data_IF_913746796318
#
_entry.id   IF_913746796318
#
_cell.length_a   1.000
_cell.length_b   1.000
_cell.length_c   1.000
_cell.angle_alpha   90.00
_cell.angle_beta   90.00
_cell.angle_gamma   90.00
#
_symmetry.space_group_name_H-M   'P 1'
#
loop_
_entity.id
_entity.type
_entity.pdbx_description
1 polymer ?
#
# COMPACT_ATOMS: atom_id res chain seq x y z
N UNK A 1 5.62 1.96 -11.58
CA UNK A 1 6.94 2.43 -10.45
C UNK A 1 6.14 1.17 -9.88
N UNK A 2 7.47 0.12 -9.19
CA UNK A 2 6.76 -0.56 -7.89
C UNK A 2 6.70 -0.17 -7.08
N UNK A 3 6.20 -0.36 -5.61
CA UNK A 3 5.88 0.46 -4.48
C UNK A 3 7.12 -0.51 -3.61
N UNK A 4 7.50 -0.23 -2.97
CA UNK A 4 8.31 -0.68 -1.93
C UNK A 4 7.60 -1.26 -0.58
N UNK A 5 8.29 -2.04 -0.14
CA UNK A 5 7.70 -2.48 1.44
C UNK A 5 7.49 -1.55 2.68
N UNK A 6 7.92 -0.61 2.35
CA UNK A 6 8.00 0.66 3.41
C UNK A 6 6.46 1.15 3.14
N UNK A 7 6.53 1.68 1.61
CA UNK A 7 5.27 2.06 1.01
C UNK A 7 4.18 1.27 1.57
N UNK A 8 4.54 -0.12 1.41
CA UNK A 8 2.98 -0.46 1.42
C UNK A 8 2.75 -0.41 3.00
N UNK A 9 3.56 -1.10 4.23
CA UNK A 9 3.53 -0.35 5.33
C UNK A 9 3.01 1.12 5.77
N UNK A 10 3.10 2.09 5.16
CA UNK A 10 3.00 3.80 5.25
C UNK A 10 1.64 3.75 4.74
N UNK A 11 1.30 3.09 3.49
CA UNK A 11 -0.17 3.28 3.03
C UNK A 11 -0.66 2.59 4.19
N UNK A 12 -1.19 1.09 4.41
CA UNK A 12 -1.80 0.30 5.10
C UNK A 12 -2.12 1.37 6.59
N UNK A 13 -0.96 2.21 6.70
CA UNK A 13 -1.14 3.16 8.36
C UNK A 13 -1.76 4.34 7.83
N UNK A 14 -1.78 4.96 6.91
CA UNK A 14 -2.38 6.28 6.36
C UNK A 14 -3.54 5.68 6.39
N UNK A 15 -4.20 5.03 5.67
CA UNK A 15 -5.24 4.58 6.17
C UNK A 15 -5.93 3.75 7.25
N UNK A 16 -4.96 3.85 8.57
CA UNK A 16 -5.45 2.88 9.53
C UNK A 16 -6.20 1.69 9.52
N UNK A 17 -5.39 1.05 8.44
CA UNK A 17 -5.80 -0.44 7.65
C UNK A 17 -5.16 -1.58 8.82
N UNK A 18 -5.50 -2.26 9.09
CA UNK A 18 -4.86 -3.54 9.48
C UNK A 18 -4.28 -4.57 7.98
N UNK A 19 -3.50 -5.27 8.60
CA UNK A 19 -3.09 -6.34 7.66
C UNK A 19 -4.08 -7.09 7.05
N UNK A 20 -4.85 -6.63 8.37
CA UNK A 20 -6.43 -8.32 7.62
C UNK A 20 -7.25 -7.19 6.38
N UNK A 21 -7.69 -5.98 6.94
CA UNK A 21 -7.98 -5.04 5.71
C UNK A 21 -7.60 -5.04 4.61
N UNK A 22 -5.89 -5.16 4.14
CA UNK A 22 -5.78 -5.00 3.14
C UNK A 22 -5.71 -6.32 2.43
N UNK A 23 -5.52 -7.16 3.12
CA UNK A 23 -5.80 -8.74 2.41
C UNK A 23 -7.15 -9.09 1.78
N UNK A 24 -8.03 -8.56 2.51
CA UNK A 24 -9.95 -8.37 1.91
C UNK A 24 -9.89 -8.00 0.91
N UNK A 25 -8.79 -6.37 1.15
CA UNK A 25 -9.03 -5.56 -0.24
C UNK A 25 -8.55 -6.08 -1.68
N UNK A 26 -7.37 -6.42 -1.07
CA UNK A 26 -6.71 -7.40 -2.31
C UNK A 26 -6.74 -8.67 -3.07
N UNK A 27 -7.53 -9.95 -1.88
CA UNK A 27 -7.82 -11.14 -2.04
C UNK A 27 -6.54 -11.96 -1.87
N UNK A 28 -5.50 -11.13 -1.50
CA UNK A 28 -4.58 -11.79 -0.75
C UNK A 28 -4.43 -12.63 0.13
N UNK A 29 -3.60 -13.55 0.64
CA UNK A 29 -3.89 -14.03 2.07
C UNK A 29 -2.58 -13.04 2.79
N UNK A 30 -3.19 -12.82 4.32
CA UNK A 30 -2.20 -11.81 5.33
C UNK A 30 -0.95 -12.06 5.33
N UNK A 31 -0.77 -13.75 4.68
CA UNK A 31 1.00 -13.74 5.19
C UNK A 31 1.53 -13.50 4.53
N UNK A 32 0.99 -13.27 2.72
CA UNK A 32 1.68 -12.74 1.65
C UNK A 32 2.02 -11.00 2.38
N UNK A 33 0.74 -10.94 2.42
CA UNK A 33 1.11 -8.99 3.11
C UNK A 33 2.41 -9.24 3.96
N UNK A 34 2.12 -9.83 5.19
CA UNK A 34 3.04 -9.27 6.06
C UNK A 34 4.65 -9.74 5.58
N UNK A 35 4.67 -10.75 4.92
CA UNK A 35 5.99 -10.73 4.16
C UNK A 35 6.57 -9.99 3.40
N UNK A 36 5.40 -9.07 2.80
CA UNK A 36 5.81 -8.24 1.95
C UNK A 36 6.39 -6.98 2.47
N UNK A 37 5.84 -6.65 3.68
CA UNK A 37 5.78 -5.94 4.38
C UNK A 37 6.85 -5.88 5.58
N UNK A 38 7.60 -6.99 6.15
CA UNK A 38 8.86 -6.95 6.41
C UNK A 38 10.08 -7.27 5.37
N UNK A 39 9.50 -7.75 4.78
CA UNK A 39 10.75 -7.94 3.20
C UNK A 39 11.61 -9.07 3.21
N UNK A 40 10.68 -9.90 3.36
CA UNK A 40 11.01 -11.09 3.88
C UNK A 40 10.34 -11.81 2.55
N UNK A 41 9.83 -11.17 1.54
CA UNK A 41 9.36 -11.58 0.24
C UNK A 41 9.09 -10.31 -0.41
N UNK A 42 9.55 -10.24 -1.61
CA UNK A 42 9.84 -8.86 -2.32
C UNK A 42 7.90 -8.92 -3.06
N UNK A 43 7.93 -9.95 -3.15
CA UNK A 43 6.45 -9.92 -4.43
C UNK A 43 6.52 -10.14 -5.28
N UNK A 44 5.63 -10.54 -6.42
CA UNK A 44 5.73 -10.34 -7.77
C UNK A 44 5.64 -9.30 -8.50
N UNK A 45 5.42 -9.00 -9.12
CA UNK A 45 5.05 -7.76 -10.01
C UNK A 45 3.63 -7.65 -10.20
N UNK A 46 3.13 -8.59 -9.80
CA UNK A 46 1.15 -8.57 -10.40
C UNK A 46 1.12 -8.55 -8.91
N UNK A 47 1.35 -8.96 -8.12
CA UNK A 47 0.99 -9.33 -6.73
C UNK A 47 0.97 -7.23 -5.96
N UNK A 48 2.48 -6.97 -6.47
CA UNK A 48 2.59 -5.65 -5.77
C UNK A 48 1.47 -4.73 -6.85
N UNK A 49 0.96 -4.91 -8.03
CA UNK A 49 0.27 -4.29 -9.01
C UNK A 49 -1.41 -3.99 -7.79
N UNK A 50 -1.48 -5.59 -7.53
CA UNK A 50 -2.99 -5.16 -7.07
C UNK A 50 -3.05 -4.72 -5.61
N UNK A 51 -1.83 -4.76 -5.08
CA UNK A 51 -1.71 -4.07 -3.77
C UNK A 51 -1.66 -2.85 -3.95
N UNK A 52 -0.72 -2.15 -5.09
CA UNK A 52 -0.81 -0.77 -5.27
C UNK A 52 -2.10 -0.20 -5.70
N UNK A 53 -3.04 -0.95 -6.70
CA UNK A 53 -3.85 0.09 -7.34
C UNK A 53 -5.28 -0.38 -5.98
N UNK A 54 -5.46 -1.26 -5.12
CA UNK A 54 -6.31 -1.50 -4.69
C UNK A 54 -6.46 0.01 -3.21
N UNK A 55 -4.52 0.49 -2.87
CA UNK A 55 -4.47 1.50 -2.07
C UNK A 55 -4.68 2.55 -2.95
N UNK A 56 -4.13 2.70 -4.16
CA UNK A 56 -4.80 4.31 -5.09
C UNK A 56 -6.52 3.86 -4.74
N UNK A 57 -7.06 2.80 -4.46
CA UNK A 57 -8.53 3.51 -5.35
C UNK A 57 -8.81 3.67 -3.60
N UNK A 58 -8.08 3.22 -2.50
CA UNK A 58 -8.62 3.57 -1.05
C UNK A 58 -8.11 5.49 -1.09
N UNK A 59 -7.26 5.93 -1.91
CA UNK A 59 -7.02 7.36 -1.36
C UNK A 59 -5.55 7.55 -1.01
N UNK A 60 -4.88 6.69 -1.63
CA UNK A 60 -3.29 6.50 -1.36
C UNK A 60 -2.99 7.10 -2.23
N UNK A 61 -2.03 7.81 -2.61
CA UNK A 61 -0.49 8.27 -3.52
C UNK A 61 1.03 8.00 -3.41
N UNK A 62 1.04 6.97 -3.84
CA UNK A 62 2.81 6.90 -3.93
C UNK A 62 3.92 8.00 -4.33
N UNK A 63 4.93 8.81 -3.21
CA UNK A 63 5.21 9.22 -3.86
C UNK A 63 6.82 8.49 -3.97
N UNK A 64 7.45 8.96 -5.31
CA UNK A 64 8.51 8.07 -5.54
C UNK A 64 9.65 8.81 -5.29
N UNK A 65 10.84 7.68 -4.56
CA UNK A 65 11.82 8.67 -4.57
C UNK A 65 12.95 9.95 -5.56
N UNK A 66 12.51 10.79 -5.05
CA UNK A 66 13.17 11.91 -5.68
C UNK A 66 13.69 12.89 -5.05
N UNK A 67 14.92 12.81 -4.67
CA UNK A 67 16.17 13.12 -3.58
C UNK A 67 15.97 12.91 -2.02
N UNK A 68 14.47 12.25 -1.50
CA UNK A 68 14.08 11.71 -0.47
C UNK A 68 14.26 10.31 -0.88
N UNK A 69 13.26 9.91 0.53
CA UNK A 69 13.31 8.00 -0.21
C UNK A 69 11.40 8.27 -0.39
N UNK A 70 11.18 7.07 -0.79
CA UNK A 70 10.06 6.91 -1.21
C UNK A 70 8.59 6.65 0.01
N UNK A 71 7.59 7.46 -0.37
CA UNK A 71 7.02 7.99 0.29
C UNK A 71 5.21 7.30 0.05
N UNK A 72 4.46 8.10 0.92
CA UNK A 72 3.13 7.89 0.26
C UNK A 72 2.09 9.28 0.90
N UNK A 73 0.88 9.35 0.70
CA UNK A 73 0.23 10.63 1.61
C UNK A 73 -1.58 10.12 1.09
N UNK A 74 -2.22 10.75 1.81
CA UNK A 74 -3.43 10.39 1.43
C UNK A 74 -3.77 11.81 0.78
N UNK A 75 -4.77 11.65 -0.83
CA UNK A 75 -5.29 12.04 -1.62
C UNK A 75 -6.32 13.31 -0.67
N UNK A 76 -5.87 14.37 -0.95
CA UNK A 76 -7.10 15.58 -0.41
C UNK A 76 -8.44 14.96 -0.48
N UNK A 77 -9.14 14.70 0.79
CA UNK A 77 -10.75 14.26 0.45
C UNK A 77 -11.87 15.11 -0.12
N UNK A 78 -12.11 14.76 -1.05
CA UNK A 78 -13.05 15.51 -1.83
C UNK A 78 -14.72 15.24 -1.32
N UNK A 79 -14.87 14.41 -0.50
CA UNK A 79 -16.00 14.05 0.31
C UNK A 79 -15.71 13.64 1.35
N UNK A 80 -16.20 13.53 1.76
CA UNK A 80 -15.70 13.19 2.85
C UNK A 80 -16.45 13.06 3.55
N UNK A 81 -16.57 12.94 2.94
CA UNK A 81 -17.30 13.47 3.96
C UNK A 81 -17.71 12.67 4.39
N UNK A 82 -17.93 13.09 4.74
CA UNK A 82 -18.10 12.72 5.44
C UNK A 82 -18.48 12.82 5.80
#
# INVERSE_FOLDING_TARGET
MPVTSAQVKMARAALDWTVRDLAEATGLHRNTINNIEVGRYAGDPKTLEIIEQKLKAAGVEFIEQNGGGPGVRLRKPTKQKR
#
